data_IF_753143730403
#
_entry.id   IF_753143730403
#
_cell.length_a   1.000
_cell.length_b   1.000
_cell.length_c   1.000
_cell.angle_alpha   90.00
_cell.angle_beta   90.00
_cell.angle_gamma   90.00
#
_symmetry.space_group_name_H-M   'P 1'
#
loop_
_entity.id
_entity.type
_entity.pdbx_description
1 polymer ?
#
# COMPACT_ATOMS: atom_id res chain seq x y z
N UNK A 1 1.56 6.31 -24.10
CA UNK A 1 0.23 5.98 -24.33
C UNK A 1 -0.83 6.82 -22.79
N UNK A 2 -0.81 7.65 -23.44
CA UNK A 2 -1.80 8.71 -22.09
C UNK A 2 -3.25 8.12 -21.78
N UNK A 3 -3.85 7.61 -22.53
CA UNK A 3 -5.31 7.39 -22.32
C UNK A 3 -5.25 5.81 -21.63
N UNK A 4 -4.14 4.51 -21.84
CA UNK A 4 -4.33 3.25 -21.25
C UNK A 4 -3.99 3.88 -19.55
N UNK A 5 -3.08 4.93 -19.31
CA UNK A 5 -2.77 5.32 -17.85
C UNK A 5 -3.64 6.23 -17.50
N UNK A 6 -4.11 7.06 -17.92
CA UNK A 6 -5.45 7.89 -17.02
C UNK A 6 -6.80 6.56 -17.09
N UNK A 7 -6.80 5.62 -17.84
CA UNK A 7 -7.91 4.94 -17.55
C UNK A 7 -7.54 3.68 -16.09
N UNK A 8 -6.11 3.04 -16.80
CA UNK A 8 -5.91 2.39 -15.24
C UNK A 8 -5.90 2.98 -14.17
N UNK A 9 -5.72 4.45 -13.98
CA UNK A 9 -6.07 5.13 -12.73
C UNK A 9 -7.68 5.57 -12.69
N UNK A 10 -8.29 5.73 -13.10
CA UNK A 10 -10.06 6.08 -13.06
C UNK A 10 -10.40 4.40 -12.55
N UNK A 11 -9.72 3.26 -12.99
CA UNK A 11 -10.63 2.21 -12.69
C UNK A 11 -9.71 1.89 -10.98
N UNK A 12 -8.77 1.97 -10.73
CA UNK A 12 -8.17 1.84 -9.70
C UNK A 12 -8.99 3.07 -8.70
N UNK A 13 -9.39 4.12 -8.63
CA UNK A 13 -10.01 4.61 -8.09
C UNK A 13 -11.81 4.72 -7.82
N UNK A 14 -12.14 3.89 -8.77
CA UNK A 14 -13.80 3.46 -8.71
C UNK A 14 -13.57 2.22 -7.76
N UNK A 15 -12.30 1.26 -7.96
CA UNK A 15 -12.23 0.21 -6.97
C UNK A 15 -11.75 0.68 -5.58
N UNK A 16 -11.33 1.72 -5.41
CA UNK A 16 -10.95 2.19 -3.85
C UNK A 16 -12.67 2.63 -3.43
N UNK A 17 -13.04 3.59 -4.04
CA UNK A 17 -14.50 3.93 -4.10
C UNK A 17 -15.40 2.87 -3.35
N UNK A 18 -15.27 1.56 -4.28
CA UNK A 18 -16.20 0.96 -4.26
C UNK A 18 -15.92 0.05 -2.36
N UNK A 19 -14.70 -0.45 -2.09
CA UNK A 19 -14.12 -1.00 -1.19
C UNK A 19 -14.19 0.33 0.14
N UNK A 20 -14.58 1.54 0.20
CA UNK A 20 -14.99 2.30 1.24
C UNK A 20 -16.41 2.55 1.84
N UNK A 21 -17.21 2.13 -0.04
CA UNK A 21 -18.57 1.98 0.49
C UNK A 21 -18.79 0.43 0.76
N UNK A 22 -18.63 -0.73 0.94
CA UNK A 22 -18.79 -1.68 1.53
C UNK A 22 -17.59 -2.04 2.78
N UNK A 23 -17.14 -1.49 2.99
CA UNK A 23 -16.35 -1.40 4.04
C UNK A 23 -15.77 -0.37 5.03
N UNK A 24 -16.71 0.39 5.29
CA UNK A 24 -16.72 2.13 5.01
C UNK A 24 -15.01 2.00 6.56
N UNK A 25 -14.99 1.00 7.80
CA UNK A 25 -14.35 1.33 9.03
C UNK A 25 -12.56 0.87 8.38
N UNK A 26 -12.79 0.73 6.92
CA UNK A 26 -11.44 0.16 6.70
C UNK A 26 -10.86 1.46 6.36
N UNK A 27 -9.32 1.45 6.14
CA UNK A 27 -8.25 2.58 6.01
C UNK A 27 -7.85 2.21 4.31
N UNK A 28 -7.98 3.42 3.10
CA UNK A 28 -7.94 3.30 1.86
C UNK A 28 -7.25 4.38 1.71
N UNK A 29 -6.24 4.48 1.35
CA UNK A 29 -5.69 5.41 1.10
C UNK A 29 -4.95 5.94 -0.11
N UNK A 30 -5.16 6.43 -1.44
CA UNK A 30 -4.53 6.70 -2.42
C UNK A 30 -3.41 7.67 -1.95
N UNK A 31 -2.40 7.89 -2.54
CA UNK A 31 -1.24 8.83 -2.89
C UNK A 31 -1.42 9.39 -4.50
N UNK A 32 -1.78 10.47 -4.77
CA UNK A 32 -1.42 11.08 -6.41
C UNK A 32 -0.48 11.87 -6.17
N UNK A 33 -0.02 11.78 -7.11
CA UNK A 33 0.89 13.01 -8.01
C UNK A 33 0.43 13.51 -9.02
N UNK A 34 0.49 15.09 -8.55
CA UNK A 34 0.37 15.86 -10.31
C UNK A 34 1.91 16.61 -10.81
N UNK A 35 1.54 16.27 -12.58
CA UNK A 35 2.84 16.87 -12.63
C UNK A 35 2.70 18.07 -12.83
N UNK A 36 3.99 18.95 -12.72
CA UNK A 36 3.98 20.00 -13.27
C UNK A 36 4.96 20.01 -14.60
N UNK A 37 5.38 21.41 -15.23
CA UNK A 37 5.66 21.54 -16.23
C UNK A 37 7.28 21.04 -16.18
N UNK A 38 8.05 21.42 -14.69
CA UNK A 38 9.35 20.53 -15.28
C UNK A 38 9.20 19.20 -14.91
N UNK A 39 8.77 18.36 -14.89
CA UNK A 39 8.19 16.67 -14.50
C UNK A 39 7.96 16.43 -15.89
N UNK A 40 7.44 16.72 -17.00
CA UNK A 40 7.43 16.95 -18.14
C UNK A 40 8.83 16.47 -18.99
N UNK A 41 9.71 16.86 -18.53
CA UNK A 41 10.93 16.29 -19.29
C UNK A 41 11.15 15.19 -19.28
N UNK A 42 11.12 14.59 -17.85
CA UNK A 42 11.57 13.16 -17.99
C UNK A 42 10.44 11.93 -18.24
N UNK A 43 9.30 12.53 -18.05
CA UNK A 43 8.06 11.65 -18.39
C UNK A 43 7.33 12.13 -19.40
N UNK A 44 7.55 12.13 -20.69
CA UNK A 44 6.78 12.61 -21.85
C UNK A 44 5.32 12.10 -22.27
N UNK A 45 5.44 11.55 -21.87
CA UNK A 45 4.12 10.72 -21.99
C UNK A 45 2.80 10.76 -20.85
N UNK A 46 3.42 11.96 -19.75
CA UNK A 46 2.19 12.33 -18.57
C UNK A 46 1.72 13.95 -19.29
N UNK A 47 0.77 14.31 -18.95
CA UNK A 47 -0.11 15.35 -18.94
C UNK A 47 -0.06 16.43 -17.75
N UNK A 48 0.39 17.84 -18.21
CA UNK A 48 0.74 18.69 -17.14
C UNK A 48 -0.83 18.73 -16.12
N UNK A 49 -0.90 18.88 -14.90
CA UNK A 49 -1.75 18.96 -14.35
C UNK A 49 -3.22 17.73 -14.08
N UNK A 50 -2.54 16.83 -15.08
CA UNK A 50 -3.43 15.62 -14.50
C UNK A 50 -2.90 14.78 -13.47
N UNK A 51 -4.02 14.16 -12.61
CA UNK A 51 -3.36 13.69 -11.19
C UNK A 51 -3.06 11.82 -11.94
N UNK A 52 -1.78 11.21 -11.12
CA UNK A 52 -1.28 10.09 -11.62
C UNK A 52 -1.13 9.60 -10.57
N UNK A 53 -1.44 8.08 -10.16
CA UNK A 53 -1.42 7.19 -9.19
C UNK A 53 0.45 7.15 -8.59
N UNK A 54 0.55 7.18 -7.52
CA UNK A 54 1.70 6.95 -7.05
C UNK A 54 2.07 5.77 -5.94
N UNK A 55 1.22 5.92 -4.99
CA UNK A 55 0.83 4.65 -3.81
C UNK A 55 -0.21 4.38 -3.44
N UNK A 56 -0.76 3.39 -2.99
CA UNK A 56 -2.08 2.69 -2.49
C UNK A 56 -2.13 1.87 -0.95
N UNK A 57 -2.40 2.55 -0.04
CA UNK A 57 -2.44 1.53 1.04
C UNK A 57 -3.89 1.19 1.32
N UNK A 58 -4.07 -0.15 1.52
CA UNK A 58 -5.23 -0.68 2.02
C UNK A 58 -5.51 -1.95 3.43
N UNK A 59 -6.17 -1.30 4.16
CA UNK A 59 -6.34 -2.00 5.41
C UNK A 59 -7.45 -2.32 5.84
N UNK A 60 -7.90 -3.42 5.30
CA UNK A 60 -9.78 -3.89 5.29
C UNK A 60 -9.79 -4.08 7.10
N UNK A 61 -11.33 -3.32 7.61
CA UNK A 61 -11.56 -3.55 8.77
C UNK A 61 -11.11 -4.98 9.62
N UNK A 62 -12.17 -6.03 8.22
CA UNK A 62 -11.67 -6.97 9.40
C UNK A 62 -10.64 -7.83 9.18
N UNK A 63 -9.60 -7.44 8.98
CA UNK A 63 -8.69 -8.26 8.84
C UNK A 63 -7.50 -7.24 9.80
N UNK A 64 -7.96 -5.78 10.45
CA UNK A 64 -7.61 -4.99 11.51
C UNK A 64 -8.35 -5.50 12.76
N UNK A 65 -9.54 -5.80 12.69
CA UNK A 65 -9.91 -6.64 14.53
C UNK A 65 -9.57 -7.90 14.25
N UNK A 66 -9.69 -8.69 13.75
CA UNK A 66 -8.89 -9.94 13.83
C UNK A 66 -7.58 -9.81 14.13
N UNK A 67 -6.86 -9.29 13.45
CA UNK A 67 -5.70 -9.09 13.87
C UNK A 67 -5.58 -8.80 15.54
N UNK A 68 -6.14 -7.39 15.55
CA UNK A 68 -5.94 -6.94 17.45
C UNK A 68 -6.64 -8.04 18.22
N UNK A 69 -7.88 -8.49 17.71
CA UNK A 69 -8.62 -9.63 18.48
C UNK A 69 -7.85 -11.00 19.07
N UNK A 70 -6.56 -11.26 18.50
CA UNK A 70 -6.12 -12.29 18.86
C UNK A 70 -4.81 -12.69 18.27
N UNK A 71 -4.33 -11.74 17.06
CA UNK A 71 -2.95 -12.50 16.82
C UNK A 71 -1.60 -11.88 17.31
N UNK A 72 -0.73 -12.97 17.13
CA UNK A 72 0.50 -12.29 18.04
C UNK A 72 1.27 -11.19 17.31
N UNK A 73 2.25 -10.45 18.16
CA UNK A 73 2.03 -9.28 17.85
C UNK A 73 3.08 -9.48 16.96
N UNK A 74 3.43 -9.77 16.16
CA UNK A 74 4.45 -10.49 14.86
C UNK A 74 3.83 -10.05 13.72
N UNK A 75 4.76 -9.09 12.73
CA UNK A 75 4.04 -8.88 11.58
C UNK A 75 5.31 -9.08 10.40
N UNK A 76 5.02 -9.94 9.51
CA UNK A 76 5.46 -10.66 8.57
C UNK A 76 5.90 -9.25 7.72
N UNK A 77 6.15 -8.65 6.69
CA UNK A 77 6.48 -7.72 5.30
C UNK A 77 7.29 -8.81 4.73
N UNK A 78 6.24 -8.82 3.48
CA UNK A 78 6.90 -9.63 2.19
C UNK A 78 6.84 -8.36 1.02
N UNK A 79 7.90 -8.64 -0.38
CA UNK A 79 7.50 -7.14 -1.04
C UNK A 79 7.93 -8.11 -2.43
N UNK A 80 6.63 -7.79 -3.59
CA UNK A 80 7.16 -8.42 -4.72
C UNK A 80 6.94 -7.26 -5.80
N UNK A 81 7.46 -7.98 -6.65
CA UNK A 81 7.41 -6.82 -8.37
C UNK A 81 6.13 -6.92 -8.64
N UNK A 82 5.39 -6.10 -9.05
CA UNK A 82 4.31 -5.92 -9.86
C UNK A 82 5.16 -6.10 -11.37
N UNK A 83 4.33 -6.88 -12.31
CA UNK A 83 4.73 -7.01 -13.76
C UNK A 83 3.60 -6.11 -14.67
N UNK A 84 4.34 -4.65 -14.32
CA UNK A 84 3.00 -3.61 -14.89
C UNK A 84 4.49 -2.94 -15.27
N UNK A 85 4.26 -1.90 -16.53
CA UNK A 85 4.69 -0.88 -17.23
C UNK A 85 6.07 -0.02 -16.17
N UNK A 86 5.30 0.67 -15.12
CA UNK A 86 5.57 1.09 -14.14
C UNK A 86 6.91 0.83 -13.08
N UNK A 87 6.71 -0.92 -13.09
CA UNK A 87 7.66 -1.43 -11.88
C UNK A 87 7.65 -1.25 -10.77
N UNK A 88 6.07 -1.14 -10.51
CA UNK A 88 5.68 -0.65 -9.07
C UNK A 88 5.67 -2.23 -8.06
N UNK A 89 5.67 -1.60 -7.17
CA UNK A 89 5.99 -3.34 -6.28
C UNK A 89 4.95 -2.93 -4.88
N UNK A 90 4.36 -4.74 -4.81
CA UNK A 90 3.37 -4.76 -4.03
C UNK A 90 4.32 -5.29 -2.81
N UNK A 91 4.01 -4.71 -1.33
CA UNK A 91 4.27 -4.79 0.30
C UNK A 91 3.02 -5.35 0.69
N UNK A 92 3.02 -6.63 1.36
CA UNK A 92 1.93 -7.06 1.85
C UNK A 92 2.68 -7.04 3.66
N UNK A 93 1.67 -6.63 4.48
CA UNK A 93 2.09 -7.28 5.65
C UNK A 93 0.84 -8.46 6.02
N UNK A 94 1.36 -9.44 7.00
CA UNK A 94 0.95 -10.55 6.83
C UNK A 94 1.17 -10.95 8.15
N UNK A 95 0.20 -11.65 9.29
CA UNK A 95 0.23 -12.00 10.48
C UNK A 95 0.17 -13.24 10.68
N UNK A 96 -0.33 -13.78 12.06
CA UNK A 96 -0.64 -15.09 12.49
C UNK A 96 -1.64 -14.79 13.25
N UNK A 97 -2.45 -16.17 12.97
CA UNK A 97 -3.71 -16.10 14.00
C UNK A 97 -3.23 -16.72 15.08
N UNK A 98 -3.82 -17.26 15.80
CA UNK A 98 -3.47 -18.48 17.50
C UNK A 98 -3.30 -19.77 16.73
N UNK A 99 -4.20 -20.56 15.73
CA UNK A 99 -4.09 -21.73 14.55
C UNK A 99 -2.47 -21.39 14.02
N UNK A 100 -1.89 -20.70 14.17
CA UNK A 100 -0.37 -20.24 13.04
C UNK A 100 -0.98 -20.36 11.71
N UNK A 101 -2.14 -20.08 11.54
CA UNK A 101 -2.20 -19.83 10.08
C UNK A 101 -2.08 -17.96 9.57
N UNK A 102 -1.79 -17.77 8.14
CA UNK A 102 -1.33 -16.59 8.20
C UNK A 102 -2.53 -15.71 7.00
N UNK A 103 -2.76 -14.37 7.59
CA UNK A 103 -3.74 -13.72 7.07
C UNK A 103 -2.84 -12.95 6.58
N UNK A 104 -3.63 -11.76 5.08
CA UNK A 104 -3.14 -10.54 5.10
C UNK A 104 -3.50 -9.44 6.01
N UNK A 105 -2.81 -8.56 6.72
CA UNK A 105 -3.15 -7.38 7.37
C UNK A 105 -3.45 -6.32 6.65
N UNK A 106 -2.59 -5.74 5.65
CA UNK A 106 -2.57 -4.80 4.81
C UNK A 106 -1.37 -5.07 3.61
N UNK A 107 -2.38 -4.31 2.81
CA UNK A 107 -1.61 -4.17 1.29
C UNK A 107 -1.02 -2.71 1.40
N UNK A 108 0.08 -2.63 0.27
CA UNK A 108 0.96 -1.28 -0.03
C UNK A 108 1.42 -1.57 -1.60
N UNK A 109 0.78 -0.21 -3.00
CA UNK A 109 1.34 -0.64 -3.83
C UNK A 109 2.38 0.82 -3.79
N UNK A 110 3.47 0.69 -4.22
CA UNK A 110 4.41 1.78 -3.92
C UNK A 110 5.13 2.03 -5.24
N UNK A 111 5.90 3.07 -5.64
CA UNK A 111 6.44 3.04 -6.96
C UNK A 111 7.68 2.59 -7.23
N UNK A 112 8.57 2.57 -5.40
CA UNK A 112 9.81 1.83 -5.25
C UNK A 112 10.27 1.90 -3.75
N UNK A 113 10.65 0.38 -3.45
CA UNK A 113 10.71 0.30 -2.23
C UNK A 113 11.90 0.97 -1.78
N UNK A 114 11.85 2.17 -1.16
CA UNK A 114 12.37 3.25 -0.66
C UNK A 114 12.60 3.43 1.06
N UNK A 115 13.16 4.19 1.52
CA UNK A 115 13.30 4.66 2.86
C UNK A 115 11.84 5.16 3.24
N UNK A 116 11.43 6.34 1.85
CA UNK A 116 10.46 7.44 2.15
C UNK A 116 9.08 6.59 2.13
N UNK A 117 8.83 5.45 1.15
CA UNK A 117 7.66 4.50 0.98
C UNK A 117 7.75 3.53 2.11
N UNK A 118 8.67 2.58 2.55
CA UNK A 118 8.80 2.22 3.60
C UNK A 118 8.39 2.68 5.29
N UNK A 119 8.54 4.40 5.38
CA UNK A 119 8.52 5.26 6.21
C UNK A 119 6.91 5.88 6.23
N UNK A 120 6.42 5.90 5.31
CA UNK A 120 5.29 5.89 4.98
C UNK A 120 4.27 4.80 5.14
N UNK A 121 4.32 3.61 4.86
CA UNK A 121 3.72 2.48 5.05
C UNK A 121 3.57 2.31 6.55
N UNK A 122 4.55 1.87 6.87
CA UNK A 122 4.45 1.90 8.57
C UNK A 122 4.08 2.86 9.63
N UNK A 123 4.44 3.75 8.90
CA UNK A 123 3.33 5.23 9.74
C UNK A 123 1.92 4.63 9.87
N UNK A 124 1.29 4.23 8.64
CA UNK A 124 -0.30 4.50 8.10
C UNK A 124 -0.35 2.77 8.89
N UNK A 125 0.19 1.72 9.12
CA UNK A 125 0.29 0.57 9.45
C UNK A 125 0.05 0.88 11.08
N UNK A 126 0.74 1.44 12.02
CA UNK A 126 0.63 2.19 13.25
C UNK A 126 -0.18 2.42 13.68
N UNK A 127 -0.44 3.68 13.05
CA UNK A 127 -1.46 4.27 12.89
C UNK A 127 -3.31 3.70 13.01
N UNK A 128 -3.06 2.24 12.27
CA UNK A 128 -4.12 1.56 12.09
C UNK A 128 -4.48 0.63 13.46
N UNK A 129 -3.44 -0.15 13.68
CA UNK A 129 -3.29 -0.98 14.71
C UNK A 129 -2.93 -0.22 16.06
N UNK A 130 -2.30 1.07 16.07
CA UNK A 130 -1.96 1.28 17.56
C UNK A 130 -0.47 1.04 17.92
N UNK A 131 -0.39 2.16 19.01
CA UNK A 131 1.11 1.44 19.50
C UNK A 131 0.92 1.22 20.93
N UNK A 132 0.02 0.38 21.32
CA UNK A 132 -0.48 0.14 23.23
C UNK A 132 0.23 -1.33 23.00
N UNK A 133 0.87 -1.94 21.95
CA UNK A 133 1.43 -2.89 22.15
C UNK A 133 2.98 -3.01 21.99
N UNK A 134 4.20 -3.78 22.15
CA UNK A 134 4.91 -3.64 21.19
C UNK A 134 5.03 -4.49 19.83
N UNK A 135 5.18 -4.15 18.86
CA UNK A 135 4.76 -4.93 17.64
C UNK A 135 6.12 -5.35 17.14
N UNK A 136 6.38 -6.44 16.59
CA UNK A 136 7.51 -6.99 16.27
C UNK A 136 7.90 -7.39 14.52
N UNK A 137 8.29 -6.33 13.85
CA UNK A 137 8.47 -6.62 12.33
C UNK A 137 9.42 -7.48 11.84
N UNK A 138 9.21 -8.04 10.74
CA UNK A 138 9.92 -9.56 10.19
C UNK A 138 9.64 -9.53 8.67
N UNK A 139 10.55 -9.16 8.15
CA UNK A 139 10.98 -8.89 6.59
C UNK A 139 12.32 -9.88 5.68
N UNK A 140 11.85 -9.97 4.58
CA UNK A 140 12.77 -11.00 3.90
C UNK A 140 13.92 -10.14 4.01
N UNK A 141 15.02 -11.23 4.23
CA UNK A 141 16.55 -10.29 5.03
C UNK A 141 16.87 -9.72 3.80
N UNK A 142 16.92 -9.62 2.81
CA UNK A 142 17.46 -9.64 1.30
C UNK A 142 17.11 -8.21 0.96
N UNK A 143 15.97 -7.80 1.74
CA UNK A 143 15.24 -6.64 0.80
C UNK A 143 14.93 -5.66 1.20
N UNK A 144 15.21 -5.52 2.73
CA UNK A 144 14.87 -4.55 3.62
C UNK A 144 16.26 -3.92 3.89
N UNK A 145 16.69 -2.41 3.36
CA UNK A 145 17.38 -1.38 3.67
C UNK A 145 16.46 -0.84 4.44
N UNK A 146 16.34 -0.99 6.37
CA UNK A 146 15.57 0.14 7.02
C UNK A 146 17.04 0.89 7.38
#
# INVERSE_FOLDING_TARGET
>A
MVGAYTQQYNHLWEYCDELRRSSPASTILMKVHTFNKGDLAAEPDLVCGMPYFKRLYICLEGCKKEFLAGCRPFIGLDACHLKNKSGDQLITAVCRDPNEEYFPLAYVVVEAKTKDSWTWFIKLLLADIGQNKRWMFMSDQQKVCC
#
